data_IF_239142043651
#
_entry.id   IF_239142043651
#
_cell.length_a   1.000
_cell.length_b   1.000
_cell.length_c   1.000
_cell.angle_alpha   90.00
_cell.angle_beta   90.00
_cell.angle_gamma   90.00
#
_symmetry.space_group_name_H-M   'P 1'
#
loop_
_entity.id
_entity.type
_entity.pdbx_description
1 polymer ?
#
# COMPACT_ATOMS: atom_id res chain seq x y z
N UNK A 1 -32.90 -2.04 -18.56
CA UNK A 1 -32.27 -1.06 -17.92
C UNK A 1 -30.86 -1.87 -17.13
N UNK A 2 -29.62 -2.31 -17.80
CA UNK A 2 -28.33 -2.45 -16.94
C UNK A 2 -27.95 -1.87 -16.01
N UNK A 3 -27.94 -1.86 -14.67
CA UNK A 3 -27.10 -1.02 -13.99
C UNK A 3 -25.69 -1.15 -14.14
N UNK A 4 -25.27 -0.41 -14.36
CA UNK A 4 -23.68 -0.16 -14.20
C UNK A 4 -22.81 0.11 -13.41
N UNK A 5 -23.92 0.02 -12.13
CA UNK A 5 -22.96 1.06 -10.95
C UNK A 5 -21.99 -0.07 -10.33
N UNK A 6 -20.66 -0.55 -10.72
CA UNK A 6 -19.46 -0.66 -10.33
C UNK A 6 -19.01 -0.03 -9.37
N UNK A 7 -19.50 0.06 -7.99
CA UNK A 7 -18.81 0.93 -7.26
C UNK A 7 -17.14 0.58 -7.08
N UNK A 8 -16.55 1.31 -7.22
CA UNK A 8 -15.24 0.45 -7.51
C UNK A 8 -14.67 0.55 -5.69
N UNK A 9 -13.97 -0.82 -5.10
CA UNK A 9 -14.05 -0.38 -3.70
C UNK A 9 -12.46 0.90 -3.55
N UNK A 10 -13.04 1.53 -2.57
CA UNK A 10 -11.68 2.66 -2.16
C UNK A 10 -10.08 1.71 -1.60
N UNK A 11 -9.11 2.24 -2.28
CA UNK A 11 -7.74 2.15 -1.42
C UNK A 11 -8.17 2.92 -0.56
N UNK A 12 -7.62 2.39 0.81
CA UNK A 12 -7.15 3.05 1.80
C UNK A 12 -5.61 3.12 2.29
N UNK A 13 -5.05 3.84 2.83
CA UNK A 13 -3.99 3.90 3.77
C UNK A 13 -3.69 4.10 4.87
N UNK A 14 -2.60 3.58 5.61
CA UNK A 14 -1.98 3.69 6.90
C UNK A 14 -1.30 4.43 7.17
N UNK A 15 -0.44 4.96 7.67
CA UNK A 15 0.78 5.80 8.02
C UNK A 15 1.34 5.43 9.40
N UNK A 16 2.33 4.54 9.70
CA UNK A 16 3.17 4.19 10.08
C UNK A 16 4.40 4.77 10.75
N UNK A 17 4.44 5.70 12.04
CA UNK A 17 5.35 6.51 11.74
C UNK A 17 6.41 5.91 12.93
N UNK A 18 7.86 6.12 12.45
CA UNK A 18 8.61 5.90 13.18
C UNK A 18 9.30 6.88 14.20
N UNK A 19 10.19 6.94 15.06
CA UNK A 19 10.97 8.02 16.18
C UNK A 19 11.62 8.16 15.57
N UNK A 20 12.69 8.89 15.60
CA UNK A 20 13.71 9.78 15.25
C UNK A 20 14.48 8.82 16.11
N UNK A 21 15.72 8.30 15.75
CA UNK A 21 17.05 7.52 16.33
C UNK A 21 17.90 8.31 16.87
N UNK A 22 18.64 8.76 18.02
CA UNK A 22 20.10 8.98 18.61
C UNK A 22 20.92 8.91 17.76
N UNK A 23 21.58 9.81 17.47
CA UNK A 23 23.10 10.26 16.58
C UNK A 23 23.96 9.83 17.97
N UNK A 24 25.27 9.33 17.26
CA UNK A 24 25.98 8.97 18.07
C UNK A 24 27.06 9.73 17.90
N UNK A 25 27.30 11.26 18.63
CA UNK A 25 27.82 11.86 18.74
C UNK A 25 28.05 12.81 19.83
N UNK A 26 29.28 13.65 20.19
CA UNK A 26 29.47 14.40 21.30
C UNK A 26 28.87 16.33 20.70
N UNK A 27 28.49 16.19 19.66
CA UNK A 27 27.46 17.14 19.34
C UNK A 27 26.35 17.35 20.22
N UNK A 28 25.91 18.42 20.36
CA UNK A 28 24.17 18.54 21.24
C UNK A 28 23.02 19.82 20.88
N UNK A 29 22.31 20.27 20.27
CA UNK A 29 21.48 20.82 20.46
C UNK A 29 21.42 22.06 21.38
N UNK A 30 21.29 23.45 20.41
CA UNK A 30 21.10 24.53 21.70
C UNK A 30 20.86 24.42 22.91
N UNK A 31 19.91 24.01 23.36
CA UNK A 31 19.43 23.30 24.62
C UNK A 31 19.99 22.09 25.49
N UNK A 32 21.24 21.46 25.01
CA UNK A 32 21.87 20.30 25.94
C UNK A 32 21.66 18.98 25.58
N UNK A 33 20.30 19.20 24.48
CA UNK A 33 19.84 17.74 23.83
C UNK A 33 20.84 17.15 22.75
N UNK A 34 20.50 15.36 22.36
CA UNK A 34 21.23 15.06 21.95
C UNK A 34 20.37 15.01 20.66
N UNK A 35 21.40 14.92 19.36
CA UNK A 35 20.97 15.24 17.95
C UNK A 35 20.04 14.05 17.74
N UNK A 36 18.93 13.65 17.98
CA UNK A 36 18.27 12.78 17.03
C UNK A 36 17.93 13.51 15.93
N UNK A 37 17.48 11.70 14.66
CA UNK A 37 17.23 11.77 13.40
C UNK A 37 16.49 12.57 13.29
N UNK A 38 15.24 12.62 11.96
CA UNK A 38 13.97 12.95 11.75
C UNK A 38 13.73 11.80 12.03
N UNK A 39 12.02 11.95 12.59
CA UNK A 39 10.89 10.73 12.27
C UNK A 39 11.07 10.01 10.88
N UNK A 40 10.15 9.42 10.92
CA UNK A 40 9.76 8.41 9.38
C UNK A 40 8.75 7.80 9.54
N UNK A 41 8.37 8.12 7.60
CA UNK A 41 6.82 7.24 7.89
C UNK A 41 7.15 6.69 6.90
N UNK A 42 6.41 5.32 6.89
CA UNK A 42 5.91 4.17 5.89
C UNK A 42 4.52 4.52 5.99
N UNK A 43 4.53 4.51 4.52
CA UNK A 43 2.67 4.72 4.14
C UNK A 43 2.57 3.04 3.58
N UNK A 44 1.66 2.37 4.10
CA UNK A 44 0.67 1.20 3.54
C UNK A 44 -0.11 1.34 3.10
N UNK A 45 -0.28 1.53 1.63
CA UNK A 45 -1.60 1.25 1.00
C UNK A 45 -2.05 0.09 0.12
N UNK A 46 -3.41 -0.38 0.69
CA UNK A 46 -4.46 -1.18 0.90
C UNK A 46 -5.46 -1.52 -0.02
N UNK A 47 -5.59 -2.25 -0.66
CA UNK A 47 -6.96 -2.74 -0.56
C UNK A 47 -7.76 -4.06 0.63
N UNK A 48 -8.33 -4.79 -0.03
CA UNK A 48 -8.95 -5.84 0.87
C UNK A 48 -7.98 -6.89 1.17
N UNK A 49 -7.68 -7.58 -0.05
CA UNK A 49 -6.30 -8.39 0.37
C UNK A 49 -4.84 -8.07 -0.19
N UNK A 50 -4.37 -7.44 -0.48
CA UNK A 50 -3.31 -6.86 -1.13
C UNK A 50 -2.68 -5.11 -0.54
N UNK A 51 -1.41 -5.26 -0.44
CA UNK A 51 -1.27 -4.16 -0.13
C UNK A 51 0.33 -3.76 -0.91
N UNK A 52 0.81 -2.18 -0.72
CA UNK A 52 2.33 -1.64 -1.46
C UNK A 52 2.52 -1.23 0.20
N UNK A 53 3.91 -1.33 0.39
CA UNK A 53 4.41 -0.41 1.15
C UNK A 53 5.41 0.88 0.17
N UNK A 54 4.96 1.62 0.94
CA UNK A 54 5.92 3.03 0.46
C UNK A 54 6.95 3.19 1.27
N UNK A 55 8.37 3.20 1.39
CA UNK A 55 9.68 3.57 2.30
C UNK A 55 9.79 2.73 3.14
N UNK A 56 10.47 1.55 3.38
CA UNK A 56 10.46 0.80 4.62
C UNK A 56 11.91 1.58 5.42
N UNK A 57 11.02 1.32 6.87
CA UNK A 57 12.29 2.32 8.20
C UNK A 57 13.88 1.54 7.07
N UNK A 58 14.68 2.05 8.29
CA UNK A 58 16.23 1.94 8.14
C UNK A 58 16.67 0.95 9.03
N UNK A 59 16.46 1.26 10.51
CA UNK A 59 16.79 0.32 11.59
C UNK A 59 16.61 -1.13 11.78
N UNK A 60 17.35 -1.66 12.75
CA UNK A 60 16.80 -3.66 12.90
C UNK A 60 15.60 -3.45 13.26
N UNK A 61 15.35 -2.47 14.34
CA UNK A 61 14.50 -2.43 15.71
C UNK A 61 13.06 -1.85 14.53
N UNK A 62 13.20 -0.37 13.96
CA UNK A 62 11.67 0.21 13.45
C UNK A 62 11.13 -1.04 12.03
N UNK A 63 12.44 -1.64 11.39
CA UNK A 63 11.79 -2.64 10.44
C UNK A 63 11.26 -3.63 10.85
N UNK A 64 11.75 -4.18 12.41
CA UNK A 64 11.08 -5.53 12.96
C UNK A 64 9.23 -5.02 13.61
N UNK A 65 8.96 -3.72 13.51
CA UNK A 65 7.59 -3.24 13.97
C UNK A 65 6.98 -3.11 12.27
N UNK A 66 7.65 -2.44 11.57
CA UNK A 66 6.84 -2.01 10.36
C UNK A 66 6.17 -3.56 10.01
N UNK A 67 7.22 -4.84 10.38
CA UNK A 67 6.87 -5.77 9.54
C UNK A 67 5.73 -6.66 10.54
N UNK A 68 6.03 -6.21 11.50
CA UNK A 68 4.73 -6.78 12.85
C UNK A 68 3.35 -6.10 12.12
N UNK A 69 3.36 -4.97 11.93
CA UNK A 69 2.68 -4.05 11.50
C UNK A 69 1.94 -4.77 10.15
N UNK A 70 2.47 -5.02 9.73
CA UNK A 70 1.81 -5.88 8.25
C UNK A 70 1.58 -7.00 8.38
N UNK A 71 1.74 -7.89 8.91
CA UNK A 71 1.77 -8.87 9.43
C UNK A 71 -0.21 -9.01 10.25
N UNK A 72 -0.18 -8.13 10.96
CA UNK A 72 -0.94 -7.74 11.64
C UNK A 72 -1.85 -7.08 10.64
N UNK A 73 -2.14 -6.14 9.96
CA UNK A 73 -3.31 -6.24 8.71
C UNK A 73 -3.78 -7.55 8.01
N UNK A 74 -3.40 -8.56 8.25
CA UNK A 74 -3.42 -10.02 7.28
C UNK A 74 -4.08 -9.75 6.11
N UNK A 75 -3.58 -8.65 5.35
CA UNK A 75 -3.26 -8.58 4.22
C UNK A 75 -1.99 -9.12 3.60
N UNK A 76 -1.93 -9.65 1.73
CA UNK A 76 -0.71 -9.65 1.72
C UNK A 76 0.14 -8.73 0.97
N UNK A 77 1.56 -8.51 1.49
CA UNK A 77 2.49 -7.33 0.86
C UNK A 77 2.32 -7.91 -0.68
N UNK A 78 2.51 -7.25 -1.38
CA UNK A 78 2.82 -7.33 -2.92
C UNK A 78 3.95 -6.46 -3.54
N UNK A 79 4.51 -5.47 -3.54
CA UNK A 79 5.42 -4.54 -3.49
C UNK A 79 5.43 -3.70 -2.63
N UNK A 80 6.80 -3.17 -2.59
CA UNK A 80 7.57 -2.22 -1.94
C UNK A 80 8.41 -0.73 -3.41
N UNK A 81 7.82 0.14 -2.68
CA UNK A 81 8.33 0.93 -3.58
C UNK A 81 9.17 2.20 -2.82
N UNK A 82 10.19 2.72 -3.28
CA UNK A 82 11.20 3.44 -3.08
C UNK A 82 11.32 4.63 -3.49
N UNK A 83 10.86 5.92 -2.73
CA UNK A 83 10.61 7.17 -2.84
C UNK A 83 11.87 7.97 -3.43
N UNK A 84 13.26 8.05 -2.54
CA UNK A 84 14.32 8.57 -2.43
C UNK A 84 15.41 7.69 -2.27
N UNK A 85 16.71 7.64 -2.21
CA UNK A 85 17.79 6.82 -2.56
C UNK A 85 18.38 7.10 -1.34
N UNK A 86 18.17 8.10 -0.69
CA UNK A 86 19.07 8.12 1.10
C UNK A 86 18.41 6.97 2.07
N UNK A 87 19.48 6.17 2.52
CA UNK A 87 19.43 5.41 3.39
C UNK A 87 18.31 4.91 4.23
N UNK A 88 17.83 6.25 5.22
CA UNK A 88 16.69 5.92 5.93
C UNK A 88 15.17 5.85 4.78
N UNK A 89 14.81 5.63 3.78
CA UNK A 89 13.95 5.13 3.29
C UNK A 89 13.77 3.47 2.70
N UNK A 90 15.46 2.63 2.67
CA UNK A 90 15.20 1.38 2.54
C UNK A 90 16.41 0.56 2.90
N UNK A 91 16.84 1.15 3.66
CA UNK A 91 18.15 0.46 4.37
C UNK A 91 17.59 -0.83 4.68
N UNK A 92 16.26 -1.24 5.66
CA UNK A 92 15.75 -1.99 5.97
C UNK A 92 15.11 -3.13 5.64
N UNK A 93 15.20 -2.96 4.19
CA UNK A 93 14.20 -3.39 3.38
C UNK A 93 14.67 -5.53 3.29
N UNK A 94 16.19 -5.13 3.04
CA UNK A 94 16.32 -6.55 2.84
C UNK A 94 16.07 -7.31 4.18
N UNK A 95 15.89 -6.66 5.25
CA UNK A 95 15.18 -7.30 6.84
C UNK A 95 14.11 -7.65 6.64
N UNK A 96 13.02 -6.68 5.73
CA UNK A 96 12.16 -6.81 5.69
C UNK A 96 11.47 -8.06 5.03
N UNK A 97 12.22 -7.96 3.83
CA UNK A 97 11.45 -9.26 2.77
C UNK A 97 11.91 -10.47 3.21
N UNK A 98 12.95 -10.60 4.32
CA UNK A 98 12.97 -12.41 5.31
C UNK A 98 11.65 -12.96 5.53
N UNK A 99 10.55 -11.73 6.04
CA UNK A 99 9.49 -12.01 6.40
C UNK A 99 8.33 -12.18 5.10
N UNK A 100 8.67 -11.69 4.48
CA UNK A 100 7.55 -11.49 2.53
C UNK A 100 8.56 -11.84 1.61
N UNK A 101 8.60 -13.00 1.85
CA UNK A 101 9.04 -13.89 0.12
C UNK A 101 8.42 -13.48 -1.14
N UNK A 102 9.45 -13.33 -1.84
CA UNK A 102 9.09 -12.66 -3.54
C UNK A 102 8.50 -11.51 -3.77
N UNK A 103 8.25 -10.49 -2.46
CA UNK A 103 8.08 -9.13 -2.93
C UNK A 103 8.78 -8.58 -3.66
N UNK A 104 8.21 -7.69 -4.84
CA UNK A 104 9.36 -6.76 -5.32
C UNK A 104 9.28 -5.71 -5.14
N UNK A 105 10.24 -5.06 -4.94
CA UNK A 105 10.56 -3.61 -4.74
C UNK A 105 10.98 -2.64 -6.24
N UNK A 106 10.49 -1.76 -5.96
CA UNK A 106 10.73 -0.71 -7.20
C UNK A 106 11.24 0.23 -6.57
N UNK A 107 11.62 1.33 -7.60
CA UNK A 107 12.44 2.50 -7.74
C UNK A 107 12.68 2.95 -8.97
N UNK A 108 12.84 4.43 -8.98
CA UNK A 108 13.22 5.31 -9.71
C UNK A 108 14.65 4.80 -10.55
N UNK A 109 15.12 4.71 -11.64
CA UNK A 109 16.25 4.62 -11.78
C UNK A 109 17.67 5.57 -11.34
N UNK A 110 16.97 6.55 -11.35
CA UNK A 110 17.98 7.78 -10.56
C UNK A 110 17.75 7.81 -9.23
N UNK A 111 16.73 6.92 -8.38
CA UNK A 111 16.65 6.60 -7.17
C UNK A 111 17.60 5.44 -6.77
N UNK A 112 18.08 4.19 -8.19
CA UNK A 112 18.25 3.42 -7.40
C UNK A 112 20.00 3.71 -7.40
N UNK A 113 20.24 4.81 -8.65
CA UNK A 113 21.90 5.12 -8.46
C UNK A 113 22.23 6.05 -7.36
N UNK A 114 21.25 6.57 -6.62
CA UNK A 114 21.17 6.87 -5.52
C UNK A 114 21.54 6.49 -4.12
N UNK A 115 20.69 5.20 -4.49
CA UNK A 115 21.23 4.04 -3.25
C UNK A 115 22.22 3.23 -3.32
N UNK A 116 23.17 2.89 -4.54
CA UNK A 116 24.32 2.83 -4.49
C UNK A 116 25.32 3.57 -4.17
N UNK A 117 25.37 4.50 -4.10
CA UNK A 117 26.27 5.84 -3.58
C UNK A 117 25.71 5.68 -2.50
N UNK A 118 24.62 5.60 -1.65
CA UNK A 118 24.78 6.30 -0.64
C UNK A 118 24.90 4.53 0.69
N UNK A 119 24.96 3.53 -0.25
CA UNK A 119 25.34 2.22 0.37
C UNK A 119 26.81 2.18 0.35
N UNK A 120 27.50 2.81 -0.42
CA UNK A 120 28.87 2.98 -0.61
C UNK A 120 29.33 3.73 0.53
N UNK A 121 28.98 5.26 0.58
CA UNK A 121 29.16 6.02 1.59
C UNK A 121 28.77 5.81 2.88
N UNK A 122 27.91 4.50 2.92
CA UNK A 122 27.42 4.07 4.34
C UNK A 122 28.19 3.77 5.76
N UNK A 123 29.76 3.18 5.55
CA UNK A 123 30.49 3.04 6.52
C UNK A 123 30.99 4.02 6.73
N UNK A 124 31.39 5.47 6.18
CA UNK A 124 31.58 6.40 6.62
C UNK A 124 30.83 7.97 7.44
N UNK A 125 29.70 7.04 7.15
CA UNK A 125 28.44 8.26 7.35
C UNK A 125 27.43 7.63 8.33
N UNK A 126 26.14 6.84 7.78
CA UNK A 126 25.59 6.08 8.45
C UNK A 126 26.05 4.81 9.67
N UNK A 127 27.40 4.29 9.47
CA UNK A 127 27.49 3.56 10.53
C UNK A 127 28.16 3.86 11.79
N UNK A 128 29.11 4.95 11.29
CA UNK A 128 29.40 6.21 12.20
C UNK A 128 28.83 6.84 13.11
N UNK A 129 27.33 7.51 12.68
CA UNK A 129 26.08 8.16 13.38
C UNK A 129 25.75 7.23 13.93
N UNK A 130 25.29 6.11 13.52
CA UNK A 130 24.69 5.36 14.26
C UNK A 130 24.83 3.63 14.09
N UNK A 131 25.81 3.37 14.64
CA UNK A 131 26.55 2.26 15.55
C UNK A 131 25.48 1.12 15.69
N UNK A 132 25.83 0.23 14.58
CA UNK A 132 24.94 -1.38 15.61
C UNK A 132 23.55 -1.26 15.10
N UNK A 133 22.83 -0.32 14.60
CA UNK A 133 21.65 0.08 14.42
C UNK A 133 20.69 -0.52 12.78
N UNK A 134 22.22 -0.26 11.77
CA UNK A 134 21.59 -0.79 10.80
C UNK A 134 22.03 -1.88 10.38
N UNK A 135 20.91 -3.02 9.50
CA UNK A 135 21.26 -4.42 9.24
C UNK A 135 22.31 -4.12 7.64
N UNK A 136 22.18 -5.12 7.48
CA UNK A 136 22.75 -5.48 6.16
C UNK A 136 21.56 -4.75 4.77
N UNK A 137 22.36 -4.21 3.91
CA UNK A 137 21.31 -3.33 3.36
C UNK A 137 21.74 -3.20 1.62
N UNK A 138 21.39 -4.48 0.98
CA UNK A 138 21.69 -4.86 -0.08
C UNK A 138 20.78 -4.21 -1.20
N UNK A 139 20.96 -3.06 -2.65
CA UNK A 139 19.79 -2.74 -3.40
C UNK A 139 19.33 -3.82 -4.33
N UNK A 140 18.33 -4.01 -3.96
CA UNK A 140 16.87 -4.67 -4.26
C UNK A 140 16.56 -4.49 -4.87
N UNK A 141 16.06 -2.99 -5.06
CA UNK A 141 15.02 -2.51 -5.72
C UNK A 141 15.49 -2.69 -7.75
N UNK A 142 14.39 -2.70 -8.27
CA UNK A 142 14.23 -2.55 -9.67
C UNK A 142 13.61 -1.08 -10.19
N UNK A 143 14.27 -0.87 -11.55
CA UNK A 143 13.52 0.09 -12.07
C UNK A 143 12.05 0.13 -12.08
N UNK A 144 10.83 0.95 -11.88
CA UNK A 144 9.73 0.91 -12.28
C UNK A 144 9.86 0.93 -13.94
N UNK A 145 9.15 0.50 -14.27
CA UNK A 145 8.87 0.61 -15.88
C UNK A 145 8.19 1.57 -16.67
N UNK A 146 9.01 2.42 -17.54
CA UNK A 146 8.43 3.76 -18.27
C UNK A 146 6.87 3.68 -19.19
N UNK A 147 6.96 2.18 -18.99
CA UNK A 147 5.58 1.80 -19.81
C UNK A 147 4.34 2.34 -18.78
N UNK A 148 3.49 3.52 -19.35
CA UNK A 148 1.90 3.36 -19.02
C UNK A 148 1.54 3.02 -19.86
N UNK A 149 1.10 1.33 -19.73
CA UNK A 149 0.40 0.67 -21.02
C UNK A 149 0.50 -1.09 -21.04
N UNK A 150 -0.66 -1.01 -19.85
CA UNK A 150 -1.39 -2.74 -19.91
C UNK A 150 -0.32 -3.84 -20.03
N UNK A 151 0.98 -4.00 -19.67
CA UNK A 151 2.15 -5.24 -20.14
C UNK A 151 3.15 -5.21 -19.24
N UNK A 152 3.43 -4.68 -18.13
CA UNK A 152 4.66 -4.84 -17.07
C UNK A 152 4.32 -4.82 -15.73
N UNK A 153 2.98 -4.71 -15.31
CA UNK A 153 2.83 -5.20 -13.98
C UNK A 153 1.80 -6.03 -13.61
N UNK A 154 2.42 -7.35 -13.09
CA UNK A 154 1.25 -8.45 -12.60
C UNK A 154 0.08 -8.08 -12.00
N UNK A 155 -1.15 -7.77 -12.33
CA UNK A 155 -1.69 -7.09 -11.69
C UNK A 155 -2.14 -7.60 -10.35
N UNK A 156 -2.06 -6.90 -9.42
CA UNK A 156 -2.78 -6.53 -8.08
C UNK A 156 -3.93 -7.90 -8.38
N UNK A 157 -4.27 -8.76 -8.08
CA UNK A 157 -5.50 -9.38 -8.92
C UNK A 157 -6.16 -8.94 -8.51
N UNK A 158 -7.60 -8.77 -9.14
CA UNK A 158 -8.96 -8.02 -9.34
C UNK A 158 -9.64 -8.25 -7.96
N UNK A 159 -9.04 -9.50 -7.55
CA UNK A 159 -9.30 -9.83 -5.89
C UNK A 159 -9.15 -9.23 -5.08
N UNK A 160 -8.19 -7.93 -4.87
CA UNK A 160 -7.67 -7.56 -3.81
C UNK A 160 -8.34 -6.21 -3.51
N UNK A 161 -9.69 -6.17 -4.30
CA UNK A 161 -10.39 -4.62 -4.12
C UNK A 161 -11.60 -5.38 -2.80
N UNK A 162 -12.17 -4.45 -2.32
CA UNK A 162 -12.97 -4.71 -1.48
C UNK A 162 -14.50 -4.80 -1.93
N UNK A 163 -15.21 -5.74 -1.95
CA UNK A 163 -16.36 -5.58 -2.32
C UNK A 163 -17.55 -5.02 -0.80
N UNK A 164 -18.04 -3.79 -1.32
CA UNK A 164 -19.20 -3.72 -0.51
C UNK A 164 -19.91 -4.75 -0.20
N UNK A 165 -20.73 -5.08 1.31
CA UNK A 165 -21.64 -6.08 1.44
C UNK A 165 -22.98 -5.16 0.90
N UNK A 166 -23.68 -6.14 0.02
CA UNK A 166 -24.64 -6.00 -0.65
C UNK A 166 -25.75 -5.03 0.53
N UNK A 167 -26.19 -4.34 0.46
CA UNK A 167 -27.62 -4.02 1.49
C UNK A 167 -28.66 -5.00 0.82
N UNK A 168 -29.04 -6.39 1.90
CA UNK A 168 -30.01 -6.94 1.36
C UNK A 168 -31.09 -5.54 1.03
N UNK A 169 -31.72 -5.85 0.03
CA UNK A 169 -33.00 -4.55 -0.08
C UNK A 169 -33.87 -6.09 0.51
N UNK A 170 -35.06 -5.73 0.90
CA UNK A 170 -36.23 -6.45 1.48
C UNK A 170 -36.82 -6.69 -0.51
N UNK A 171 -36.91 -7.99 -0.56
CA UNK A 171 -38.10 -8.40 -1.79
C UNK A 171 -39.32 -7.56 -1.75
N UNK A 172 -39.31 -7.30 -3.13
CA UNK A 172 -40.90 -6.81 -3.19
C UNK A 172 -41.99 -8.04 -3.22
N UNK A 173 -42.84 -7.34 -2.52
CA UNK A 173 -44.11 -8.03 -2.36
C UNK A 173 -44.59 -8.72 -3.87
N UNK A 174 -44.47 -9.90 -3.63
CA UNK A 174 -45.63 -11.15 -4.61
C UNK A 174 -46.70 -10.26 -4.96
N UNK A 175 -46.93 -9.97 -6.26
CA UNK A 175 -48.54 -9.07 -6.33
C UNK A 175 -49.05 -10.92 -6.83
N UNK A 176 -50.21 -11.01 -6.06
CA UNK A 176 -51.14 -11.98 -6.57
C UNK A 176 -51.96 -11.85 -7.90
N UNK A 177 -51.40 -12.45 -8.63
CA UNK A 177 -52.35 -12.55 -9.97
C UNK A 177 -53.31 -13.32 -9.92
N UNK A 178 -54.70 -13.04 -9.51
CA UNK A 178 -55.63 -13.65 -9.74
C UNK A 178 -56.41 -13.29 -11.25
N UNK A 179 -56.34 -14.47 -11.69
CA UNK A 179 -56.96 -15.00 -12.90
C UNK A 179 -58.36 -14.58 -13.07
N UNK A 180 -58.90 -13.37 -14.25
CA UNK A 180 -60.46 -13.11 -13.69
C UNK A 180 -60.77 -13.06 -15.37
N UNK A 181 -61.80 -14.32 -15.82
CA UNK A 181 -62.11 -14.48 -17.23
C UNK A 181 -63.03 -13.86 -17.09
N UNK A 182 -63.60 -13.45 -18.91
CA UNK A 182 -65.00 -12.98 -19.56
C UNK A 182 -65.28 -11.41 -19.30
N UNK A 183 -65.79 -10.58 -19.82
CA UNK A 183 -66.75 -11.47 -20.72
C UNK A 183 -67.09 -10.10 -21.65
N UNK A 184 -67.02 -10.34 -23.15
CA UNK A 184 -67.26 -9.83 -24.42
C UNK A 184 -68.93 -8.91 -24.20
N UNK A 185 -69.11 -8.05 -24.48
CA UNK A 185 -70.02 -7.17 -24.86
C UNK A 185 -69.95 -5.67 -26.26
N UNK A 186 -71.45 -6.45 -26.99
CA UNK A 186 -71.28 -6.07 -28.43
C UNK A 186 -72.27 -4.31 -27.93
N UNK A 187 -72.17 -3.73 -28.91
CA UNK A 187 -72.96 -2.33 -29.15
C UNK A 187 -71.98 -1.35 -29.40
N UNK A 188 -72.08 -0.48 -30.94
CA UNK A 188 -72.45 0.02 -31.81
C UNK A 188 -72.82 1.67 -31.30
N UNK A 189 -72.17 2.27 -32.38
CA UNK A 189 -73.20 3.86 -32.85
C UNK A 189 -72.75 4.67 -32.31
N UNK A 190 -71.55 5.78 -33.28
CA UNK A 190 -71.94 7.52 -33.53
C UNK A 190 -72.09 8.51 -32.78
N UNK A 191 -71.08 9.19 -32.61
CA UNK A 191 -70.86 10.69 -33.11
C UNK A 191 -71.65 11.77 -32.33
N UNK A 192 -70.93 12.83 -31.34
CA UNK A 192 -70.74 13.95 -31.74
C UNK A 192 -69.56 14.44 -30.79
#
# INVERSE_FOLDING_TARGET
>A
MVDTSSTASALTYEVVVADGVERHTELRLPDGGPIVSSPLSSTLIHGCREMVLVDPCWTIQQTTLLGDRIEATGRRLVAVYITHGHGDHWFGTAQLLKRFPGVQVYATPGTIALMDQQNAARPSFWDILFPGLIGPSPVLAKPVSRRYGHSGWSPVTRTGICRTPRHDRPDPPVSDRRTGTARRQTGATRVL
#
